data_IF_304221654193
#
_entry.id   IF_304221654193
#
_cell.length_a   1.000
_cell.length_b   1.000
_cell.length_c   1.000
_cell.angle_alpha   90.00
_cell.angle_beta   90.00
_cell.angle_gamma   90.00
#
_symmetry.space_group_name_H-M   'P 1'
#
loop_
_entity.id
_entity.type
_entity.pdbx_description
1 polymer ?
#
# COMPACT_ATOMS: atom_id res chain seq x y z
N UNK A 1 -32.39 -30.78 20.49
CA UNK A 1 -31.54 -29.37 20.11
C UNK A 1 -30.19 -28.87 20.66
N UNK A 2 -29.09 -29.33 19.69
CA UNK A 2 -28.18 -29.45 20.31
C UNK A 2 -27.73 -28.20 20.16
N UNK A 3 -26.59 -27.29 21.19
CA UNK A 3 -26.06 -26.03 20.68
C UNK A 3 -25.21 -26.32 19.52
N UNK A 4 -25.51 -25.23 18.81
CA UNK A 4 -24.63 -25.05 17.36
C UNK A 4 -23.14 -24.91 18.02
N UNK A 5 -21.90 -25.43 17.35
CA UNK A 5 -20.75 -24.94 17.53
C UNK A 5 -20.30 -23.89 16.67
N UNK A 6 -20.38 -22.66 17.00
CA UNK A 6 -19.71 -21.15 16.71
C UNK A 6 -18.12 -21.48 16.69
N UNK A 7 -17.54 -22.05 15.82
CA UNK A 7 -15.91 -22.69 15.22
C UNK A 7 -16.52 -20.75 14.83
N UNK A 8 -15.67 -19.92 15.53
CA UNK A 8 -15.25 -18.61 15.41
C UNK A 8 -13.89 -19.43 14.02
N UNK A 9 -14.87 -18.85 12.26
CA UNK A 9 -14.03 -18.96 11.66
C UNK A 9 -13.06 -18.11 11.79
N UNK A 10 -11.54 -18.37 12.29
CA UNK A 10 -10.27 -17.45 12.04
C UNK A 10 -9.73 -16.99 10.82
N UNK A 11 -10.71 -16.45 10.11
CA UNK A 11 -10.26 -15.44 9.17
C UNK A 11 -9.28 -15.06 9.42
N UNK A 12 -7.96 -14.97 9.02
CA UNK A 12 -6.44 -14.34 9.26
C UNK A 12 -6.52 -13.79 7.92
N UNK A 13 -6.67 -12.44 8.12
CA UNK A 13 -6.91 -10.95 6.87
C UNK A 13 -5.38 -12.00 6.24
N UNK A 14 -5.39 -12.60 4.96
CA UNK A 14 -4.72 -12.35 4.18
C UNK A 14 -3.21 -11.62 3.25
N UNK A 15 -2.12 -10.88 3.93
CA UNK A 15 -1.53 -9.78 3.14
C UNK A 15 -1.51 -10.01 1.62
N UNK A 16 -2.69 -9.12 1.11
CA UNK A 16 -2.42 -8.74 -0.33
C UNK A 16 -0.79 -8.93 -0.82
N UNK A 17 -0.66 -9.46 -2.04
CA UNK A 17 0.80 -9.20 -2.57
C UNK A 17 0.42 -8.16 -3.21
N UNK A 18 1.57 -6.74 -2.95
CA UNK A 18 1.84 -5.32 -3.88
C UNK A 18 1.65 -5.73 -5.41
N UNK A 19 1.41 -5.06 -6.00
CA UNK A 19 0.92 -4.70 -7.25
C UNK A 19 1.93 -4.58 -7.80
N UNK A 20 2.35 -4.78 -9.27
CA UNK A 20 3.20 -4.03 -9.47
C UNK A 20 3.12 -2.84 -10.43
N UNK A 21 2.31 -2.32 -10.23
CA UNK A 21 1.45 -0.97 -11.00
C UNK A 21 1.79 0.03 -9.30
N UNK A 22 1.98 -0.40 -8.39
CA UNK A 22 1.87 -0.22 -6.85
C UNK A 22 0.58 0.55 -6.48
N UNK A 23 -0.35 0.09 -7.42
CA UNK A 23 -2.29 0.80 -6.55
C UNK A 23 -2.93 0.34 -5.73
N UNK A 24 -1.71 -0.62 -4.99
CA UNK A 24 -2.23 -1.21 -3.90
C UNK A 24 -1.82 -0.79 -2.80
N UNK A 25 -0.39 0.15 -2.66
CA UNK A 25 0.58 0.68 -1.50
C UNK A 25 0.04 1.09 -0.33
N UNK A 26 -0.89 1.74 -0.29
CA UNK A 26 -1.32 2.18 1.12
C UNK A 26 -1.70 1.40 1.75
N UNK A 27 -3.14 0.40 0.78
CA UNK A 27 -3.81 -0.93 1.74
C UNK A 27 -2.40 -1.53 1.87
N UNK A 28 -1.53 -2.29 1.00
CA UNK A 28 -0.45 -2.87 1.94
C UNK A 28 0.18 -2.39 2.67
N UNK A 29 0.60 -1.59 2.92
CA UNK A 29 1.69 -1.26 4.05
C UNK A 29 0.96 -0.83 5.04
N UNK A 30 -0.50 -0.46 5.39
CA UNK A 30 -0.93 -0.48 6.52
C UNK A 30 -1.64 -2.27 6.35
N UNK A 31 -1.49 -2.73 6.09
CA UNK A 31 -1.65 -4.34 6.66
C UNK A 31 -0.50 -4.99 6.90
N UNK A 32 0.95 -4.64 6.13
CA UNK A 32 1.91 -5.32 6.73
C UNK A 32 2.02 -4.92 7.96
N UNK A 33 1.93 -3.38 8.10
CA UNK A 33 2.13 -3.29 9.71
C UNK A 33 1.30 -3.77 10.91
N UNK A 34 -0.57 -3.73 10.48
CA UNK A 34 -1.00 -4.26 11.81
C UNK A 34 -0.85 -5.89 11.55
N UNK A 35 -0.24 -6.26 11.00
CA UNK A 35 0.04 -7.89 10.88
C UNK A 35 1.06 -8.07 12.34
N UNK A 36 2.29 -7.22 11.41
CA UNK A 36 3.52 -7.41 12.24
C UNK A 36 3.29 -7.41 13.87
N UNK A 37 2.47 -5.82 13.85
CA UNK A 37 2.68 -5.41 15.41
C UNK A 37 1.10 -6.44 15.77
N UNK A 38 0.59 -7.24 15.56
CA UNK A 38 -0.71 -8.48 15.96
C UNK A 38 0.68 -9.67 16.76
N UNK A 39 1.44 -9.65 15.43
CA UNK A 39 2.77 -10.98 16.11
C UNK A 39 3.58 -10.81 16.89
N UNK A 40 3.44 -8.63 17.58
CA UNK A 40 4.58 -8.39 18.56
C UNK A 40 6.17 -8.37 17.95
N UNK A 41 5.60 -8.50 16.34
CA UNK A 41 6.87 -8.35 15.46
C UNK A 41 7.42 -6.53 14.89
N UNK A 42 6.29 -5.69 15.55
CA UNK A 42 6.31 -4.28 15.04
C UNK A 42 7.73 -3.44 15.57
N UNK A 43 8.41 -4.06 16.65
CA UNK A 43 9.96 -3.15 16.97
C UNK A 43 11.06 -3.79 16.06
N UNK A 44 10.84 -4.74 15.34
CA UNK A 44 11.61 -5.32 14.17
C UNK A 44 11.40 -4.21 12.68
N UNK A 45 10.80 -4.07 12.87
CA UNK A 45 10.37 -3.34 11.27
C UNK A 45 10.79 -1.89 12.01
N UNK A 46 10.79 -1.33 12.52
CA UNK A 46 10.72 -0.04 13.43
C UNK A 46 12.40 0.19 13.56
N UNK A 47 13.08 -0.63 13.61
CA UNK A 47 14.26 -0.96 14.12
C UNK A 47 14.60 -0.48 15.86
N UNK A 48 13.45 -0.47 16.30
CA UNK A 48 13.46 -0.21 17.62
C UNK A 48 13.95 -1.48 18.96
N UNK A 49 14.86 -2.53 18.03
CA UNK A 49 15.20 -3.18 19.17
C UNK A 49 16.28 -3.19 19.47
N UNK A 50 16.55 -2.92 20.78
CA UNK A 50 17.79 -2.36 21.19
C UNK A 50 19.28 -2.56 21.41
N UNK A 51 19.72 -3.81 20.61
CA UNK A 51 20.60 -4.03 19.99
C UNK A 51 20.98 -5.06 19.36
N UNK A 52 21.19 -5.00 18.16
CA UNK A 52 21.42 -6.59 17.69
C UNK A 52 21.99 -7.22 18.89
N UNK A 53 21.72 -8.53 19.54
CA UNK A 53 23.04 -9.60 19.85
C UNK A 53 24.54 -9.23 19.59
N UNK A 54 25.05 -9.14 20.36
CA UNK A 54 26.43 -8.27 19.60
C UNK A 54 27.00 -9.90 19.66
N UNK A 55 27.99 -9.73 18.26
CA UNK A 55 28.78 -10.71 17.93
C UNK A 55 29.48 -11.85 18.88
N UNK A 56 29.62 -12.90 19.22
CA UNK A 56 30.88 -13.55 19.76
C UNK A 56 31.90 -13.85 19.53
N UNK A 57 33.18 -13.19 19.51
CA UNK A 57 34.28 -13.81 19.24
C UNK A 57 35.17 -14.47 19.82
N UNK A 58 35.29 -15.57 19.32
CA UNK A 58 36.76 -16.29 20.18
C UNK A 58 38.00 -16.27 20.04
N UNK A 59 38.75 -16.10 21.21
CA UNK A 59 40.23 -15.61 21.74
C UNK A 59 40.70 -16.17 22.36
N UNK A 60 42.16 -17.22 22.47
CA UNK A 60 42.82 -17.71 23.42
C UNK A 60 41.81 -19.09 24.28
N UNK A 61 41.08 -19.40 23.10
CA UNK A 61 39.89 -20.51 24.06
C UNK A 61 39.09 -20.42 24.74
N UNK A 62 39.12 -18.67 24.75
CA UNK A 62 37.62 -18.31 25.54
C UNK A 62 36.61 -17.48 24.60
N UNK A 63 35.23 -17.43 25.05
CA UNK A 63 34.13 -16.82 24.14
C UNK A 63 34.14 -15.42 24.87
N UNK A 64 33.76 -14.13 24.01
CA UNK A 64 34.08 -13.11 24.75
C UNK A 64 32.35 -12.55 24.00
N UNK A 65 32.35 -11.23 24.42
CA UNK A 65 31.03 -10.43 24.13
C UNK A 65 31.42 -9.61 23.09
N UNK A 66 31.70 -9.67 21.23
CA UNK A 66 32.01 -8.33 20.88
C UNK A 66 34.28 -7.77 21.26
N UNK A 67 34.09 -6.53 21.76
CA UNK A 67 35.12 -6.02 21.97
C UNK A 67 35.79 -6.66 23.55
N UNK A 68 34.46 -6.81 24.56
CA UNK A 68 34.76 -7.39 25.51
C UNK A 68 36.55 -8.00 26.05
N UNK A 69 36.75 -7.84 27.36
CA UNK A 69 38.07 -8.14 27.65
C UNK A 69 37.57 -9.49 28.73
N UNK A 70 36.53 -9.83 29.25
CA UNK A 70 36.14 -10.34 30.26
C UNK A 70 35.15 -11.90 29.45
N UNK A 71 35.73 -12.64 29.80
CA UNK A 71 35.50 -14.20 29.16
C UNK A 71 33.95 -14.59 29.41
N UNK A 72 33.73 -14.78 28.84
CA UNK A 72 31.88 -15.18 29.20
C UNK A 72 31.88 -16.65 29.83
N UNK A 73 30.94 -16.75 30.99
CA UNK A 73 30.90 -17.99 31.47
C UNK A 73 29.90 -19.01 30.88
N UNK A 74 29.88 -20.02 31.05
CA UNK A 74 29.05 -20.96 29.89
C UNK A 74 27.71 -20.40 29.79
N UNK A 75 27.01 -20.04 31.24
CA UNK A 75 26.04 -19.84 31.32
C UNK A 75 25.14 -18.39 30.50
N UNK A 76 26.18 -17.69 30.75
CA UNK A 76 26.19 -16.51 29.77
C UNK A 76 25.81 -16.44 28.79
N UNK A 77 27.18 -17.68 28.58
CA UNK A 77 27.31 -17.86 26.80
C UNK A 77 26.23 -18.45 26.15
N UNK A 78 25.85 -19.18 26.61
CA UNK A 78 24.30 -20.37 26.36
C UNK A 78 23.19 -19.33 25.87
N UNK A 79 22.90 -18.44 26.99
CA UNK A 79 22.06 -17.49 27.06
C UNK A 79 22.26 -16.52 26.25
N UNK A 80 23.16 -15.70 25.94
CA UNK A 80 23.56 -15.07 24.70
C UNK A 80 23.16 -15.81 23.11
N UNK A 81 23.31 -16.78 23.30
CA UNK A 81 23.05 -17.88 22.24
C UNK A 81 21.52 -18.47 21.58
N UNK A 82 21.09 -18.30 22.99
CA UNK A 82 19.18 -17.97 22.43
C UNK A 82 18.82 -17.27 22.32
N UNK A 83 19.18 -15.93 23.00
CA UNK A 83 18.80 -14.68 22.71
C UNK A 83 18.93 -13.95 21.26
N UNK A 84 20.25 -14.22 20.81
CA UNK A 84 20.43 -14.26 19.25
C UNK A 84 19.78 -15.13 18.46
N UNK A 85 19.29 -16.41 18.63
CA UNK A 85 18.75 -17.25 18.00
C UNK A 85 17.31 -17.18 18.04
N UNK A 86 16.66 -16.27 19.28
CA UNK A 86 15.43 -15.75 19.09
C UNK A 86 15.57 -14.20 18.34
N UNK A 87 16.50 -13.41 18.53
CA UNK A 87 16.93 -12.68 17.51
C UNK A 87 16.61 -12.89 16.13
N UNK A 88 17.42 -13.43 15.61
CA UNK A 88 17.30 -14.06 14.05
C UNK A 88 16.45 -14.29 13.56
N UNK A 89 15.29 -15.42 14.44
CA UNK A 89 14.22 -16.02 13.98
C UNK A 89 12.97 -14.75 13.60
N UNK A 90 13.24 -13.96 14.49
CA UNK A 90 11.96 -13.06 14.72
C UNK A 90 12.79 -11.95 13.62
N UNK A 91 13.50 -11.77 13.17
CA UNK A 91 13.89 -10.88 12.05
C UNK A 91 13.58 -11.44 10.95
N UNK A 92 13.91 -12.71 10.32
CA UNK A 92 13.78 -13.47 9.16
C UNK A 92 12.32 -13.68 9.10
N UNK A 93 11.15 -13.84 9.90
CA UNK A 93 10.12 -14.02 10.04
C UNK A 93 9.37 -12.52 9.57
N UNK A 94 10.01 -11.77 10.07
CA UNK A 94 9.01 -10.52 9.45
C UNK A 94 10.19 -10.07 7.54
N UNK A 95 10.96 -10.11 7.47
CA UNK A 95 11.72 -10.58 6.17
C UNK A 95 10.74 -12.12 5.06
N UNK A 96 10.80 -12.37 5.87
CA UNK A 96 9.79 -13.70 5.09
C UNK A 96 8.40 -12.94 4.93
N UNK A 97 7.69 -12.55 5.69
CA UNK A 97 6.47 -11.92 5.24
C UNK A 97 6.37 -10.84 4.14
N UNK A 98 7.40 -10.12 4.28
CA UNK A 98 7.67 -8.84 3.50
C UNK A 98 8.31 -9.80 1.85
N UNK A 99 8.97 -10.65 2.05
CA UNK A 99 9.38 -11.36 0.42
C UNK A 99 8.48 -12.15 0.29
N UNK A 100 7.53 -12.75 0.93
CA UNK A 100 6.47 -13.52 0.04
C UNK A 100 5.05 -12.35 -0.44
N UNK A 101 5.07 -11.21 -0.43
CA UNK A 101 3.70 -10.36 -0.56
C UNK A 101 4.78 -9.26 -1.46
N UNK A 102 5.85 -9.20 -2.01
CA UNK A 102 6.05 -7.94 -3.18
C UNK A 102 6.34 -8.67 -4.51
N UNK A 103 6.26 -8.19 -5.18
CA UNK A 103 6.96 -8.56 -6.98
C UNK A 103 8.46 -8.73 -7.15
N UNK A 104 8.81 -9.96 -7.59
CA UNK A 104 9.78 -10.17 -7.80
C UNK A 104 11.40 -9.26 -8.05
N UNK A 105 10.80 -8.41 -8.49
CA UNK A 105 11.75 -7.35 -9.16
C UNK A 105 11.92 -6.46 -7.54
N UNK A 106 11.17 -6.20 -6.12
CA UNK A 106 11.24 -5.59 -5.35
C UNK A 106 11.87 -6.19 -4.72
N UNK A 107 11.70 -7.55 -4.88
CA UNK A 107 12.39 -8.70 -3.54
C UNK A 107 14.12 -8.63 -4.40
N UNK A 108 14.47 -8.70 -5.47
CA UNK A 108 15.80 -8.22 -5.69
C UNK A 108 16.25 -7.15 -5.55
N UNK A 109 15.62 -6.53 -5.14
CA UNK A 109 16.22 -4.51 -4.94
C UNK A 109 16.42 -4.68 -3.39
N UNK A 110 15.81 -5.18 -2.67
CA UNK A 110 15.86 -5.36 -1.24
C UNK A 110 16.60 -6.75 -0.53
N UNK A 111 16.34 -7.57 -0.92
CA UNK A 111 16.90 -8.93 -0.67
C UNK A 111 18.18 -8.50 0.30
N UNK A 112 19.11 -8.28 -0.27
CA UNK A 112 20.22 -7.88 0.57
C UNK A 112 20.71 -7.30 2.04
N UNK A 113 19.66 -6.99 2.09
CA UNK A 113 19.80 -5.51 3.73
C UNK A 113 19.78 -6.54 4.57
N UNK A 114 20.59 -5.94 5.71
CA UNK A 114 21.12 -6.96 6.17
C UNK A 114 20.38 -6.96 7.20
N UNK A 115 18.76 -5.96 7.92
CA UNK A 115 17.78 -6.00 8.68
C UNK A 115 16.59 -6.17 8.00
N UNK A 116 15.25 -6.39 8.66
CA UNK A 116 14.02 -6.17 8.40
C UNK A 116 13.59 -4.88 8.33
N UNK A 117 14.46 -4.16 9.09
CA UNK A 117 14.23 -2.64 9.18
C UNK A 117 15.22 -1.63 8.08
N UNK A 118 15.93 -2.26 7.75
CA UNK A 118 16.37 -1.96 6.63
C UNK A 118 16.02 -1.97 5.44
N UNK A 119 15.39 -3.17 5.08
CA UNK A 119 14.64 -4.00 4.18
C UNK A 119 13.44 -3.02 3.73
N UNK A 120 12.85 -2.55 5.19
CA UNK A 120 11.22 -2.23 4.75
C UNK A 120 11.67 -0.65 4.56
N UNK A 121 12.64 -0.01 5.15
CA UNK A 121 13.21 1.16 4.95
C UNK A 121 12.99 1.35 3.32
N UNK A 122 14.11 0.62 2.67
CA UNK A 122 14.14 0.55 1.24
C UNK A 122 13.17 0.31 0.49
N UNK A 123 12.40 -0.68 1.14
CA UNK A 123 10.98 -0.55 0.52
C UNK A 123 10.21 0.22 0.02
N UNK A 124 10.20 0.77 1.40
CA UNK A 124 9.10 2.41 1.56
C UNK A 124 10.11 3.28 0.54
N UNK A 125 11.14 3.76 0.85
CA UNK A 125 11.42 4.39 -0.24
C UNK A 125 11.26 4.78 -1.67
N UNK A 126 11.41 3.14 -1.88
CA UNK A 126 11.34 2.82 -3.51
C UNK A 126 10.19 3.24 -4.44
N UNK A 127 9.20 2.74 -2.99
CA UNK A 127 7.98 2.13 -3.42
C UNK A 127 7.23 3.85 -3.50
N UNK A 128 7.42 4.75 -2.38
CA UNK A 128 7.12 5.92 -2.22
C UNK A 128 7.39 6.66 -3.30
N UNK A 129 8.70 7.02 -4.04
CA UNK A 129 8.93 7.70 -5.02
C UNK A 129 8.45 7.37 -6.46
N UNK A 130 8.15 5.88 -6.67
CA UNK A 130 7.83 5.77 -7.65
C UNK A 130 6.21 5.51 -7.81
N UNK A 131 5.44 5.43 -6.56
CA UNK A 131 4.07 5.88 -6.42
C UNK A 131 3.55 7.07 -6.56
N UNK A 132 4.65 8.12 -6.52
CA UNK A 132 4.66 9.52 -6.74
C UNK A 132 4.78 10.03 -8.27
N UNK A 133 5.27 9.27 -8.43
CA UNK A 133 5.67 9.51 -9.87
C UNK A 133 4.57 8.34 -11.05
N UNK A 134 4.06 7.32 -10.51
CA UNK A 134 2.52 6.99 -10.47
C UNK A 134 1.17 8.03 -10.74
N UNK A 135 1.30 8.81 -9.76
CA UNK A 135 0.07 9.53 -9.83
C UNK A 135 0.19 10.54 -9.84
N UNK A 136 1.40 11.27 -10.40
CA UNK A 136 1.72 12.20 -11.26
C UNK A 136 0.96 12.15 -12.90
N UNK A 137 1.59 10.89 -13.19
CA UNK A 137 1.69 10.25 -14.47
C UNK A 137 -0.47 9.80 -14.89
N UNK A 138 -0.42 8.95 -13.86
CA UNK A 138 -2.07 8.91 -13.96
C UNK A 138 -3.29 10.08 -14.34
N UNK A 139 -2.43 11.08 -12.88
CA UNK A 139 -3.25 12.26 -12.91
C UNK A 139 -3.45 13.15 -13.80
N UNK A 140 -2.04 13.31 -14.78
CA UNK A 140 -2.06 13.68 -15.92
C UNK A 140 -2.83 12.83 -17.52
N UNK A 141 -2.68 11.31 -17.90
CA UNK A 141 -3.33 11.15 -18.38
C UNK A 141 -4.92 11.35 -18.16
N UNK A 142 -5.38 11.23 -17.02
CA UNK A 142 -7.37 11.82 -16.85
C UNK A 142 -7.07 13.16 -16.90
N UNK A 143 -6.41 14.24 -16.92
CA UNK A 143 -6.43 15.58 -17.21
C UNK A 143 -6.57 15.18 -18.55
N UNK A 144 -6.04 14.49 -19.65
CA UNK A 144 -6.02 14.68 -21.18
C UNK A 144 -7.01 13.63 -21.73
N UNK A 145 -7.77 12.78 -20.65
CA UNK A 145 -8.96 11.98 -21.26
C UNK A 145 -9.70 12.85 -21.65
N UNK A 146 -9.88 11.82 -23.18
CA UNK A 146 -11.11 12.97 -23.81
C UNK A 146 -11.92 11.70 -24.56
N UNK A 147 -12.96 12.40 -25.07
CA UNK A 147 -13.86 10.94 -25.50
C UNK A 147 -13.96 11.35 -27.03
N UNK A 148 -13.37 10.34 -27.46
CA UNK A 148 -12.92 10.84 -28.78
C UNK A 148 -14.62 11.04 -29.74
N UNK A 149 -14.59 11.59 -30.59
CA UNK A 149 -15.91 12.30 -31.56
C UNK A 149 -16.92 10.89 -31.82
N UNK A 150 -16.23 9.81 -32.71
CA UNK A 150 -16.87 8.29 -32.51
C UNK A 150 -16.71 7.72 -31.01
N UNK A 151 -16.40 7.80 -30.24
CA UNK A 151 -16.25 7.16 -29.21
C UNK A 151 -17.44 6.71 -28.08
N UNK A 152 -17.56 5.71 -27.31
CA UNK A 152 -18.54 5.74 -26.19
C UNK A 152 -18.08 6.11 -25.13
N UNK A 153 -18.68 7.23 -24.40
CA UNK A 153 -18.44 8.18 -22.93
C UNK A 153 -18.37 6.93 -22.54
N UNK A 154 -19.67 6.41 -22.20
CA UNK A 154 -19.68 5.12 -21.05
C UNK A 154 -17.79 4.10 -20.58
N UNK A 155 -17.52 3.95 -21.86
CA UNK A 155 -16.24 3.59 -21.62
C UNK A 155 -15.14 4.08 -21.21
N UNK A 156 -15.00 5.62 -21.62
CA UNK A 156 -14.40 6.80 -21.13
C UNK A 156 -14.45 6.82 -19.78
N UNK A 157 -15.38 7.12 -18.95
CA UNK A 157 -15.72 7.40 -17.47
C UNK A 157 -16.10 6.24 -16.78
N UNK A 158 -16.10 4.90 -17.75
CA UNK A 158 -15.40 3.59 -17.31
C UNK A 158 -14.05 4.12 -16.79
N UNK A 159 -13.08 3.88 -17.93
CA UNK A 159 -11.60 4.32 -17.47
C UNK A 159 -11.50 5.17 -16.78
N UNK A 160 -12.25 5.89 -16.56
CA UNK A 160 -12.02 7.16 -15.84
C UNK A 160 -11.74 7.11 -14.37
N UNK A 161 -12.95 6.04 -14.06
CA UNK A 161 -13.42 5.65 -12.82
C UNK A 161 -12.03 4.76 -12.12
N UNK A 162 -11.68 3.64 -13.21
CA UNK A 162 -10.60 2.54 -12.53
C UNK A 162 -9.06 3.52 -12.63
N UNK A 163 -8.96 4.42 -13.43
CA UNK A 163 -8.03 5.25 -12.71
C UNK A 163 -8.18 6.21 -11.40
N UNK A 164 -9.01 6.79 -10.97
CA UNK A 164 -9.54 7.45 -10.09
C UNK A 164 -9.17 6.47 -8.68
N UNK A 165 -9.69 5.25 -8.69
CA UNK A 165 -9.73 4.20 -7.77
C UNK A 165 -8.37 3.87 -7.50
N UNK A 166 -7.74 3.76 -8.44
CA UNK A 166 -6.29 3.74 -8.37
C UNK A 166 -5.16 4.54 -7.61
N UNK A 167 -5.90 5.75 -8.50
CA UNK A 167 -5.33 6.70 -7.21
C UNK A 167 -5.17 6.94 -6.33
N UNK A 168 -6.41 6.59 -5.80
CA UNK A 168 -7.05 6.72 -4.39
C UNK A 168 -6.41 5.79 -3.67
N UNK A 169 -5.85 4.73 -4.48
CA UNK A 169 -5.11 3.35 -3.79
C UNK A 169 -3.62 3.46 -3.70
N UNK A 170 -3.29 4.69 -4.81
CA UNK A 170 -1.68 4.87 -4.33
C UNK A 170 -1.81 5.52 -3.25
N UNK A 171 -2.63 6.60 -2.28
CA UNK A 171 -2.96 7.32 -1.69
C UNK A 171 -3.32 8.74 -2.08
N UNK A 172 -3.57 8.94 -3.36
CA UNK A 172 -3.75 10.60 -4.06
C UNK A 172 -5.02 10.91 -3.22
N UNK A 173 -5.33 11.57 -2.78
CA UNK A 173 -6.39 12.93 -1.84
C UNK A 173 -6.85 13.59 -2.76
N UNK A 174 -7.89 13.21 -3.99
CA UNK A 174 -8.55 14.25 -4.79
C UNK A 174 -8.99 15.09 -4.05
N UNK A 175 -9.20 16.56 -4.02
CA UNK A 175 -10.06 17.04 -3.63
C UNK A 175 -11.71 16.88 -4.16
N UNK A 176 -12.60 17.45 -3.27
CA UNK A 176 -13.92 16.80 -3.84
C UNK A 176 -14.83 16.61 -4.88
N UNK A 177 -13.93 18.45 -5.31
CA UNK A 177 -14.97 18.34 -6.37
C UNK A 177 -13.81 18.02 -8.01
N UNK A 178 -12.58 17.41 -7.52
CA UNK A 178 -11.77 17.11 -9.00
C UNK A 178 -11.82 16.09 -9.45
N UNK A 179 -13.03 15.02 -8.99
CA UNK A 179 -13.39 14.43 -10.01
C UNK A 179 -14.55 14.48 -10.65
N UNK A 180 -15.48 15.40 -10.16
CA UNK A 180 -16.50 16.08 -11.45
C UNK A 180 -15.94 17.05 -12.41
N UNK A 181 -14.64 17.69 -11.98
CA UNK A 181 -13.73 18.37 -13.11
C UNK A 181 -13.43 17.20 -14.32
N UNK A 182 -12.91 16.11 -13.66
CA UNK A 182 -12.07 15.42 -14.79
C UNK A 182 -13.23 14.90 -15.83
N UNK A 183 -14.51 14.66 -15.03
CA UNK A 183 -15.89 13.94 -15.67
C UNK A 183 -16.07 15.04 -17.02
N UNK A 184 -16.07 16.62 -16.69
CA UNK A 184 -16.94 17.85 -17.41
C UNK A 184 -15.16 17.73 -18.66
N UNK A 185 -14.11 17.13 -18.39
CA UNK A 185 -13.19 17.60 -19.45
C UNK A 185 -13.45 16.27 -20.46
N UNK A 186 -13.60 15.39 -19.75
CA UNK A 186 -13.86 13.70 -20.49
C UNK A 186 -14.66 14.10 -21.65
N UNK A 187 -15.84 14.39 -21.07
CA UNK A 187 -17.01 14.71 -21.82
C UNK A 187 -16.75 16.11 -23.05
N UNK A 188 -16.68 15.44 -24.39
CA UNK A 188 -16.59 16.34 -25.47
C UNK A 188 -18.06 17.13 -25.60
N UNK A 189 -17.69 18.09 -26.78
CA UNK A 189 -18.92 19.35 -27.00
C UNK A 189 -20.46 18.64 -26.59
N UNK A 190 -20.67 17.31 -27.21
CA UNK A 190 -22.38 17.43 -26.89
C UNK A 190 -22.80 17.01 -25.70
N UNK A 191 -21.84 17.01 -24.67
CA UNK A 191 -22.24 16.57 -23.28
C UNK A 191 -22.65 18.22 -22.59
N UNK A 192 -20.99 19.46 -23.24
CA UNK A 192 -21.38 20.56 -22.53
C UNK A 192 -22.43 21.17 -21.84
N UNK A 193 -23.43 21.10 -23.16
CA UNK A 193 -24.85 21.89 -22.83
C UNK A 193 -26.13 21.02 -21.92
N UNK A 194 -25.86 19.78 -21.87
CA UNK A 194 -26.53 19.27 -20.89
C UNK A 194 -26.10 18.79 -19.32
N UNK A 195 -24.12 19.51 -19.69
CA UNK A 195 -23.92 19.73 -18.00
C UNK A 195 -23.81 21.29 -17.76
N UNK A 196 -24.19 22.32 -18.44
CA UNK A 196 -24.75 23.38 -18.39
C UNK A 196 -26.18 23.74 -17.78
N UNK A 197 -26.93 23.16 -17.91
CA UNK A 197 -28.38 22.78 -17.71
C UNK A 197 -28.27 22.14 -16.67
N UNK A 198 -27.77 21.04 -16.19
CA UNK A 198 -27.79 20.80 -15.11
C UNK A 198 -26.76 21.53 -13.85
N UNK A 199 -26.37 22.25 -13.83
CA UNK A 199 -25.60 23.26 -12.70
C UNK A 199 -26.37 24.30 -12.81
N UNK A 200 -27.31 24.63 -13.85
CA UNK A 200 -28.19 25.70 -13.72
C UNK A 200 -29.36 25.49 -12.46
N UNK A 201 -29.85 24.04 -13.11
CA UNK A 201 -31.37 23.44 -12.51
C UNK A 201 -30.84 23.12 -10.92
N UNK A 202 -29.37 22.60 -10.59
CA UNK A 202 -28.66 22.67 -9.31
C UNK A 202 -28.68 23.54 -8.52
N UNK A 203 -28.07 25.12 -9.46
CA UNK A 203 -27.96 26.14 -8.38
C UNK A 203 -29.33 26.59 -8.15
N UNK A 204 -30.55 26.62 -9.01
CA UNK A 204 -32.15 26.79 -8.75
C UNK A 204 -32.32 26.31 -8.10
N UNK A 205 -32.27 24.79 -7.80
CA UNK A 205 -32.83 24.19 -6.89
C UNK A 205 -31.95 24.19 -5.10
N UNK A 206 -30.84 24.41 -5.25
CA UNK A 206 -30.16 24.36 -4.32
C UNK A 206 -29.48 23.15 -3.75
N UNK A 207 -29.33 22.32 -4.64
CA UNK A 207 -28.82 20.51 -4.40
C UNK A 207 -27.87 20.94 -4.89
N UNK A 208 -26.72 20.14 -3.62
CA UNK A 208 -25.54 20.13 -4.50
C UNK A 208 -25.32 18.72 -5.18
N UNK A 209 -24.65 19.06 -6.55
CA UNK A 209 -24.20 18.11 -7.34
C UNK A 209 -22.75 17.13 -7.18
N UNK A 210 -23.54 16.29 -6.89
CA UNK A 210 -23.03 14.88 -6.76
C UNK A 210 -22.06 14.20 -7.78
N UNK A 211 -20.96 13.68 -8.55
CA UNK A 211 -20.81 12.78 -9.46
C UNK A 211 -21.36 11.58 -9.73
N UNK A 212 -21.95 11.22 -8.93
CA UNK A 212 -22.90 10.19 -9.27
C UNK A 212 -23.98 10.42 -10.01
N UNK A 213 -24.57 11.95 -9.99
CA UNK A 213 -25.59 12.27 -10.46
C UNK A 213 -25.38 13.00 -12.23
N UNK A 214 -24.00 13.33 -12.19
CA UNK A 214 -23.53 13.70 -13.25
C UNK A 214 -23.07 12.26 -14.55
N UNK A 215 -22.26 11.19 -13.87
CA UNK A 215 -22.06 9.80 -14.28
C UNK A 215 -23.70 9.06 -14.71
N UNK A 216 -24.53 9.28 -13.98
CA UNK A 216 -26.28 8.66 -14.87
C UNK A 216 -26.81 9.68 -15.57
N UNK A 217 -26.79 11.23 -15.54
CA UNK A 217 -26.97 12.07 -16.72
C UNK A 217 -26.40 11.72 -18.07
N UNK A 218 -24.63 11.79 -17.96
CA UNK A 218 -24.28 11.54 -19.21
C UNK A 218 -24.40 10.33 -19.54
N UNK A 219 -24.80 9.03 -18.90
CA UNK A 219 -24.99 7.50 -19.23
C UNK A 219 -26.37 7.64 -20.22
N UNK A 220 -27.22 8.63 -19.45
CA UNK A 220 -28.60 8.29 -19.94
C UNK A 220 -28.68 9.34 -21.03
N UNK A 221 -27.88 10.64 -21.40
CA UNK A 221 -28.00 11.24 -22.93
C UNK A 221 -27.25 10.49 -24.16
N UNK A 222 -26.25 9.52 -23.52
CA UNK A 222 -25.83 8.36 -24.55
C UNK A 222 -26.55 7.51 -25.50
N UNK A 223 -28.33 7.41 -24.95
CA UNK A 223 -28.92 6.07 -25.22
C UNK A 223 -29.86 7.05 -26.22
N UNK A 224 -29.78 8.29 -26.14
CA UNK A 224 -31.08 8.95 -27.58
C UNK A 224 -30.12 9.22 -28.52
#
# INVERSE_FOLDING_TARGET
>A
MGPADMSTINIKPRIPHLNVDLSNWVVYKQRIITELFSYGLGRYLHGLVWEMPKVIVRRDDKFYLGDSTLALNRDKFTKHLEERDTYDTKEAQVRKIIFKSIPVSLYLHVKDEPTAHATWKLLCSTVEVKSHLGIVSLNNCMMNLQTPEDGNIRETLSQLQVWYEELAGMGFKAPKDSYMTYIRQTCGPPYHDLFKSINITAKLTGVALMSAFLISSARLAATE
#
